data_IF_819645871353
#
_entry.id   IF_819645871353
#
_cell.length_a   1.000
_cell.length_b   1.000
_cell.length_c   1.000
_cell.angle_alpha   90.00
_cell.angle_beta   90.00
_cell.angle_gamma   90.00
#
_symmetry.space_group_name_H-M   'P 1'
#
loop_
_entity.id
_entity.type
_entity.pdbx_description
1 polymer ?
#
# COMPACT_ATOMS: atom_id res chain seq x y z
N UNK A 1 -3.04 -8.57 12.78
CA UNK A 1 -3.30 -9.63 12.04
C UNK A 1 -2.98 -9.28 10.51
N UNK A 2 -2.02 -9.62 10.34
CA UNK A 2 -1.11 -9.50 8.85
C UNK A 2 -2.21 -10.16 7.72
N UNK A 3 -2.49 -8.91 6.63
CA UNK A 3 -2.50 -9.38 5.47
C UNK A 3 -2.02 -9.11 4.45
N UNK A 4 -1.85 -9.50 3.22
CA UNK A 4 -1.31 -9.63 1.52
C UNK A 4 -1.92 -8.26 0.74
N UNK A 5 -3.16 -7.66 1.44
CA UNK A 5 -4.02 -6.80 0.35
C UNK A 5 -3.42 -5.60 1.12
N UNK A 6 -3.37 -4.40 0.44
CA UNK A 6 -2.93 -2.79 0.98
C UNK A 6 -4.47 -2.84 1.85
N UNK A 7 -4.06 -2.12 2.99
CA UNK A 7 -5.83 -1.41 3.22
C UNK A 7 -6.34 -0.70 3.12
N UNK A 8 -6.21 0.22 1.58
CA UNK A 8 -7.04 0.71 1.10
C UNK A 8 -8.27 -0.45 0.36
N UNK A 9 -7.78 -1.16 0.42
CA UNK A 9 -9.06 -2.13 -0.31
C UNK A 9 -9.74 -2.58 0.73
N UNK A 10 -9.88 -2.80 1.45
CA UNK A 10 -10.52 -3.20 3.01
C UNK A 10 -12.14 -1.77 2.84
N UNK A 11 -11.72 -0.83 2.03
CA UNK A 11 -12.53 0.11 1.96
C UNK A 11 -12.93 0.78 0.58
N UNK A 12 -12.46 -0.13 -0.53
CA UNK A 12 -13.40 -0.33 -2.09
C UNK A 12 -11.97 0.23 -3.07
N UNK A 13 -10.82 0.66 -2.07
CA UNK A 13 -9.81 0.95 -3.09
C UNK A 13 -9.05 -0.08 -4.20
N UNK A 14 -9.17 -0.12 -5.52
CA UNK A 14 -8.04 -0.85 -6.22
C UNK A 14 -6.76 -0.76 -5.86
N UNK A 15 -6.04 -1.35 -5.56
CA UNK A 15 -4.52 -1.76 -5.70
C UNK A 15 -4.14 -1.78 -7.60
N UNK A 16 -3.72 -1.13 -7.67
CA UNK A 16 -2.81 -1.07 -9.12
C UNK A 16 -1.53 -1.26 -9.50
N UNK A 17 -0.85 -0.95 -7.95
CA UNK A 17 0.99 -1.48 -8.01
C UNK A 17 1.08 -1.32 -6.27
N UNK A 18 2.31 -1.95 -6.24
CA UNK A 18 2.86 -2.02 -5.67
C UNK A 18 5.09 -1.75 -5.61
N UNK A 19 5.13 -1.14 -4.76
CA UNK A 19 6.63 -1.27 -4.54
C UNK A 19 7.21 -0.73 -3.38
N UNK A 20 8.58 -0.51 -3.07
CA UNK A 20 8.83 -0.43 -2.19
C UNK A 20 10.01 0.64 -1.98
N UNK A 21 10.07 1.88 -1.94
CA UNK A 21 10.88 2.86 -1.90
C UNK A 21 11.95 2.63 -1.12
N UNK A 22 11.89 2.48 0.16
CA UNK A 22 12.84 2.31 1.84
C UNK A 22 12.69 0.65 1.98
N UNK A 23 13.65 0.30 1.97
CA UNK A 23 13.95 -1.25 2.69
C UNK A 23 14.97 -1.42 3.72
N UNK A 24 14.82 -1.55 4.73
CA UNK A 24 15.70 -1.81 5.54
C UNK A 24 15.82 -3.16 6.47
N UNK A 25 16.60 -3.73 6.72
CA UNK A 25 17.01 -4.91 7.79
C UNK A 25 15.85 -4.92 8.87
N UNK A 26 15.01 -3.98 9.28
CA UNK A 26 14.02 -4.02 10.30
C UNK A 26 12.82 -3.87 9.81
N UNK A 27 13.19 -2.92 9.27
CA UNK A 27 11.24 -2.37 8.38
C UNK A 27 11.84 -1.70 6.84
N UNK A 28 10.63 -1.80 6.36
CA UNK A 28 10.66 -1.04 4.82
C UNK A 28 8.96 -0.06 4.44
N UNK A 29 9.09 0.42 3.96
CA UNK A 29 7.95 1.51 3.26
C UNK A 29 7.95 0.67 2.20
N UNK A 30 6.58 0.22 2.24
CA UNK A 30 5.90 0.15 1.41
C UNK A 30 4.60 1.04 0.67
N UNK A 31 4.81 1.29 -0.90
CA UNK A 31 4.09 2.38 -1.41
C UNK A 31 3.60 1.36 -2.49
N UNK A 32 2.01 1.62 -2.34
CA UNK A 32 0.43 1.21 -3.03
C UNK A 32 -0.04 2.13 -3.91
N UNK A 33 0.07 2.14 -5.20
CA UNK A 33 -0.44 3.32 -6.05
C UNK A 33 -1.91 2.52 -6.13
N UNK A 34 -3.36 3.52 -5.82
CA UNK A 34 -4.61 3.23 -5.41
C UNK A 34 -5.63 3.72 -6.24
N UNK A 35 -6.84 3.20 -7.01
CA UNK A 35 -7.78 4.04 -7.18
C UNK A 35 -8.66 4.17 -6.34
N UNK A 36 -9.29 5.27 -5.97
CA UNK A 36 -10.18 5.26 -5.19
C UNK A 36 -11.73 5.07 -5.62
N UNK A 37 -12.61 4.87 -4.92
CA UNK A 37 -13.86 4.60 -5.46
C UNK A 37 -14.46 5.63 -6.36
N UNK A 38 -13.67 6.96 -5.92
CA UNK A 38 -14.10 8.31 -6.70
C UNK A 38 -13.38 8.22 -8.15
N UNK A 39 -12.63 7.35 -8.69
CA UNK A 39 -11.55 6.99 -9.79
C UNK A 39 -10.88 8.08 -9.37
N UNK A 40 -10.21 8.59 -8.84
CA UNK A 40 -9.05 9.39 -8.07
C UNK A 40 -7.99 8.19 -8.14
N UNK A 41 -6.66 8.55 -8.68
CA UNK A 41 -5.79 7.25 -8.13
C UNK A 41 -4.79 8.48 -7.44
N UNK A 42 -4.03 7.55 -6.71
CA UNK A 42 -3.07 8.51 -5.68
C UNK A 42 -2.41 6.90 -4.89
N UNK A 43 -1.22 7.98 -4.19
CA UNK A 43 -0.36 6.83 -3.44
C UNK A 43 -0.88 6.83 -2.15
N UNK A 44 -0.41 5.27 -1.61
CA UNK A 44 -0.68 5.40 -0.46
C UNK A 44 0.55 4.48 0.03
N UNK A 45 1.62 5.08 1.12
CA UNK A 45 2.84 4.66 1.82
C UNK A 45 2.35 4.34 3.22
N UNK A 46 2.83 2.96 3.62
CA UNK A 46 3.27 2.69 5.48
C UNK A 46 4.34 2.18 5.31
N UNK A 47 4.25 2.00 6.89
CA UNK A 47 5.70 1.56 7.07
C UNK A 47 5.41 -0.32 7.67
N UNK A 48 6.30 -1.16 7.12
CA UNK A 48 6.28 -2.71 7.17
C UNK A 48 7.09 -3.09 8.04
N UNK A 49 6.93 -4.04 8.97
CA UNK A 49 8.24 -4.60 9.91
C UNK A 49 8.52 -5.71 9.31
N UNK A 50 9.75 -6.15 9.56
CA UNK A 50 10.40 -7.54 8.76
C UNK A 50 9.71 -8.59 9.92
#
# INVERSE_FOLDING_TARGET
>A
MQTDKPQGQRIGWLCLETDYPFDYRMYRIRRDRVRLPSGVETDYAYMESH
#
